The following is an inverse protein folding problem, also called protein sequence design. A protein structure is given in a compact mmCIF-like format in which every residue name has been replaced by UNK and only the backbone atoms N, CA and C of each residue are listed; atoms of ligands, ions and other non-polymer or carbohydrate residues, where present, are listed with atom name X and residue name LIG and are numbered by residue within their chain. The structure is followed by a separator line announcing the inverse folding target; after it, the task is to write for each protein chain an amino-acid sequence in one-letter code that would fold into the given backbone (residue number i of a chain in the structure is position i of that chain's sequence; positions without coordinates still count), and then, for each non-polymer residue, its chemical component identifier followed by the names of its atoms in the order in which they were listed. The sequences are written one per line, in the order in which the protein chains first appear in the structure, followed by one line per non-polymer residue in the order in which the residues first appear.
data_IF_215526980134
#
_entry.id   IF_215526980134
#
_cell.length_a   1.000
_cell.length_b   1.000
_cell.length_c   1.000
_cell.angle_alpha   90.00
_cell.angle_beta   90.00
_cell.angle_gamma   90.00
#
_symmetry.space_group_name_H-M   'P 1'
#
loop_
_entity.id
_entity.type
_entity.pdbx_description
1 polymer ?
#
# COMPACT_ATOMS: atom_id res chain seq x y z
N UNK A 1 8.54 20.86 13.97
CA UNK A 1 9.94 21.43 13.61
C UNK A 1 10.62 20.60 12.44
N UNK A 2 10.08 20.97 11.31
CA UNK A 2 10.64 20.44 9.81
C UNK A 2 12.16 20.83 9.64
N UNK A 3 12.95 19.77 9.74
CA UNK A 3 14.28 19.18 9.33
C UNK A 3 14.37 19.69 8.11
N UNK A 4 15.25 20.38 7.26
CA UNK A 4 15.56 21.06 6.02
C UNK A 4 16.36 19.97 5.03
N UNK A 5 15.52 18.96 4.97
CA UNK A 5 16.13 17.51 4.40
C UNK A 5 16.13 18.28 2.44
N UNK A 6 17.47 17.59 1.91
CA UNK A 6 17.71 17.71 0.63
C UNK A 6 16.37 17.54 -0.32
N UNK A 7 15.28 18.11 -0.74
CA UNK A 7 14.43 17.57 -1.54
C UNK A 7 15.08 16.55 -3.04
N UNK A 8 16.43 16.43 -3.11
CA UNK A 8 17.05 15.79 -4.24
C UNK A 8 16.67 14.78 -3.76
N UNK A 9 16.74 13.81 -2.54
CA UNK A 9 16.69 12.69 -2.42
C UNK A 9 14.98 11.99 -2.12
N UNK A 10 14.12 13.17 -2.21
CA UNK A 10 12.69 12.83 -2.30
C UNK A 10 12.37 12.11 -3.62
N UNK A 11 12.84 13.23 -4.69
CA UNK A 11 12.96 12.92 -6.29
C UNK A 11 13.22 11.32 -6.40
N UNK A 12 14.07 11.25 -6.32
CA UNK A 12 14.87 9.80 -6.37
C UNK A 12 13.79 8.52 -5.86
N UNK A 13 13.25 8.79 -4.68
CA UNK A 13 12.10 7.83 -4.35
C UNK A 13 10.86 8.03 -5.30
N UNK A 14 10.92 8.79 -6.02
CA UNK A 14 9.60 9.41 -6.09
C UNK A 14 8.79 8.48 -7.56
N UNK A 15 9.68 8.05 -7.76
CA UNK A 15 9.95 7.01 -8.96
C UNK A 15 9.69 5.54 -8.64
N UNK A 16 10.16 5.48 -7.49
CA UNK A 16 9.98 4.34 -6.99
C UNK A 16 8.99 3.74 -6.10
N UNK A 17 7.64 4.68 -5.50
CA UNK A 17 6.87 5.06 -5.15
C UNK A 17 6.07 3.71 -5.43
N UNK A 18 5.73 3.57 -6.71
CA UNK A 18 4.52 3.05 -7.87
C UNK A 18 5.63 1.10 -7.42
N UNK A 19 6.62 0.75 -7.56
CA UNK A 19 6.94 -0.37 -7.46
C UNK A 19 6.80 -0.59 -5.72
N UNK A 20 7.07 0.29 -4.87
CA UNK A 20 6.94 0.23 -3.75
C UNK A 20 5.21 -0.05 -3.13
N UNK A 21 4.38 0.45 -3.62
CA UNK A 21 3.11 0.69 -3.11
C UNK A 21 2.42 -0.87 -3.31
N UNK A 22 2.54 -1.51 -4.97
CA UNK A 22 2.76 -2.86 -5.86
C UNK A 22 3.23 -4.10 -4.76
N UNK A 23 4.50 -3.37 -3.87
CA UNK A 23 5.18 -4.47 -3.15
C UNK A 23 5.92 -5.18 -4.30
N UNK A 24 6.75 -4.99 -5.36
CA UNK A 24 7.51 -5.03 -6.70
C UNK A 24 8.63 -4.54 -5.83
N UNK A 25 9.07 -3.61 -5.57
CA UNK A 25 10.40 -3.12 -5.07
C UNK A 25 11.16 -3.98 -4.37
N UNK A 26 12.49 -3.72 -4.55
CA UNK A 26 13.76 -4.66 -4.33
C UNK A 26 13.72 -4.34 -3.05
N UNK A 27 13.58 -5.77 -1.31
CA UNK A 27 13.65 -5.77 -0.59
C UNK A 27 15.01 -4.50 0.32
N UNK A 28 16.02 -4.19 -0.34
CA UNK A 28 17.54 -3.23 0.00
C UNK A 28 16.27 -1.85 -0.27
N UNK A 29 15.77 -1.51 -1.36
CA UNK A 29 15.39 -0.49 -1.60
C UNK A 29 14.19 0.02 -0.62
N UNK A 30 13.20 -1.06 -0.67
CA UNK A 30 12.58 -0.97 0.57
C UNK A 30 13.01 -0.49 1.71
N UNK A 31 13.54 -1.39 2.43
CA UNK A 31 13.78 -0.85 3.49
C UNK A 31 14.61 0.97 3.14
N UNK A 32 15.45 1.47 2.63
CA UNK A 32 16.00 2.76 2.58
C UNK A 32 14.43 3.70 2.34
N UNK A 33 13.83 3.30 1.52
CA UNK A 33 12.61 4.09 1.43
C UNK A 33 11.65 4.22 2.73
N UNK A 34 11.92 3.23 3.12
CA UNK A 34 11.01 3.51 4.84
C UNK A 34 11.64 4.33 6.08
N UNK A 35 13.58 4.00 5.79
CA UNK A 35 13.94 4.99 6.30
C UNK A 35 13.79 6.32 5.83
N UNK A 36 13.76 6.36 4.88
CA UNK A 36 13.47 8.21 4.46
C UNK A 36 11.65 8.43 5.08
N UNK A 37 11.23 7.42 4.56
CA UNK A 37 9.74 7.90 5.13
C UNK A 37 9.61 7.98 6.86
N UNK A 38 10.75 7.57 7.67
CA UNK A 38 9.97 7.94 9.27
C UNK A 38 10.76 8.87 9.24
N UNK A 39 11.70 9.98 8.17
CA UNK A 39 12.47 10.84 8.41
C UNK A 39 11.84 12.40 7.68
N UNK A 40 11.03 12.20 6.44
CA UNK A 40 10.23 12.99 5.39
C UNK A 40 9.14 13.18 5.70
N UNK A 41 8.02 14.19 6.47
CA UNK A 41 6.80 14.42 6.32
C UNK A 41 6.28 14.26 5.30
N UNK A 42 6.94 15.24 3.99
CA UNK A 42 6.28 15.54 2.71
C UNK A 42 5.92 14.16 2.04
N UNK A 43 7.13 12.81 1.84
CA UNK A 43 6.97 12.30 1.45
C UNK A 43 6.31 10.78 2.03
N UNK A 44 5.96 11.34 3.55
CA UNK A 44 5.11 10.13 3.92
C UNK A 44 3.80 10.91 3.14
N UNK A 45 3.21 12.35 3.33
CA UNK A 45 1.97 12.57 2.88
C UNK A 45 1.86 12.63 1.12
N UNK A 46 3.03 12.70 0.84
CA UNK A 46 2.76 11.84 -1.11
C UNK A 46 1.92 10.55 -1.51
N UNK A 47 3.09 9.71 -0.34
CA UNK A 47 2.14 7.59 0.01
C UNK A 47 1.62 7.99 0.15
N UNK A 48 0.46 8.21 1.11
CA UNK A 48 -0.19 8.29 2.08
C UNK A 48 -1.92 8.81 0.90
N UNK A 49 -1.52 9.57 0.33
CA UNK A 49 -2.29 10.70 -0.56
C UNK A 49 -2.58 9.26 -1.91
N UNK A 50 -1.56 8.87 -2.45
CA UNK A 50 -1.58 7.74 -3.24
C UNK A 50 -2.42 6.55 -2.28
N UNK A 51 -1.83 6.12 -1.34
CA UNK A 51 -2.59 4.60 -0.88
C UNK A 51 -3.90 5.46 -0.57
N UNK A 52 -4.35 6.14 -0.26
CA UNK A 52 -5.88 6.65 -0.38
C UNK A 52 -6.58 6.81 -1.13
N UNK A 53 -5.76 7.44 -2.63
CA UNK A 53 -6.44 7.40 -4.12
C UNK A 53 -6.55 5.83 -4.95
N UNK A 54 -5.74 5.14 -4.31
CA UNK A 54 -6.42 3.67 -4.59
C UNK A 54 -7.08 2.92 -4.23
N UNK A 55 -7.17 3.31 -2.73
CA UNK A 55 -8.52 2.87 -1.84
C UNK A 55 -9.74 3.43 -2.32
N UNK A 56 -10.07 4.49 -2.73
CA UNK A 56 -11.23 5.27 -3.18
C UNK A 56 -11.23 4.69 -4.85
N UNK A 57 -10.27 4.29 -5.43
CA UNK A 57 -10.93 3.47 -7.21
C UNK A 57 -11.21 2.09 -6.46
N UNK A 58 -10.94 0.96 -5.55
CA UNK A 58 -11.35 0.04 -4.91
C UNK A 58 -12.74 0.18 -4.33
N UNK A 59 -13.29 1.02 -4.26
CA UNK A 59 -14.32 1.36 -3.25
C UNK A 59 -15.61 1.48 -4.14
N UNK A 60 -15.17 2.42 -5.39
CA UNK A 60 -16.04 3.13 -6.59
C UNK A 60 -16.02 2.21 -7.32
N UNK A 61 -14.82 1.26 -7.58
CA UNK A 61 -15.40 0.28 -8.57
C UNK A 61 -16.35 -0.80 -7.73
N UNK A 62 -17.50 -1.27 -8.21
CA UNK A 62 -18.46 -2.00 -8.25
C UNK A 62 -17.77 -3.50 -7.69
N UNK A 63 -17.94 -4.30 -6.68
CA UNK A 63 -16.99 -5.25 -6.61
C UNK A 63 -18.36 -5.88 -6.54
N UNK A 64 -17.81 -6.74 -8.09
CA UNK A 64 -18.52 -8.05 -8.30
C UNK A 64 -18.45 -9.27 -7.11
N UNK A 65 -19.90 -9.61 -6.44
CA UNK A 65 -19.76 -10.28 -5.28
C UNK A 65 -18.76 -11.65 -5.05
N UNK A 66 -17.72 -11.96 -5.24
CA UNK A 66 -17.16 -13.08 -4.71
C UNK A 66 -18.05 -14.21 -4.67
N UNK A 67 -18.15 -15.66 -5.99
CA UNK A 67 -18.93 -16.50 -6.16
C UNK A 67 -19.36 -17.31 -4.46
N UNK A 68 -20.56 -17.22 -4.15
CA UNK A 68 -20.64 -18.16 -2.64
C UNK A 68 -19.77 -19.30 -2.44
N UNK A 69 -19.66 -20.31 -3.55
CA UNK A 69 -18.67 -21.43 -3.48
C UNK A 69 -16.98 -20.97 -3.60
N UNK A 70 -16.98 -20.06 -4.17
CA UNK A 70 -15.56 -19.66 -4.05
C UNK A 70 -15.24 -19.24 -2.10
N UNK A 71 -16.18 -18.68 -2.01
CA UNK A 71 -15.90 -17.66 -0.82
C UNK A 71 -15.89 -18.60 0.45
N UNK A 72 -16.94 -19.91 0.49
CA UNK A 72 -16.98 -20.75 1.03
C UNK A 72 -15.66 -21.27 1.05
N UNK A 73 -15.03 -22.12 0.35
CA UNK A 73 -13.67 -23.27 -0.34
C UNK A 73 -12.60 -22.33 0.54
N UNK A 74 -12.71 -20.63 0.08
CA UNK A 74 -11.47 -19.96 0.77
C UNK A 74 -11.54 -20.13 2.75
N UNK A 75 -12.52 -19.68 2.83
CA UNK A 75 -12.89 -19.73 4.50
C UNK A 75 -12.63 -20.91 4.74
N UNK A 76 -13.02 -22.30 4.66
CA UNK A 76 -12.42 -23.60 5.29
C UNK A 76 -11.57 -23.39 4.99
N UNK A 77 -10.42 -23.07 4.21
CA UNK A 77 -8.83 -23.59 3.82
C UNK A 77 -8.15 -22.58 4.80
N UNK A 78 -8.93 -21.63 5.21
CA UNK A 78 -8.29 -20.58 6.31
C UNK A 78 -8.46 -20.72 7.71
N UNK A 79 -9.36 -21.95 7.81
CA UNK A 79 -10.30 -22.06 9.27
C UNK A 79 -10.56 -21.06 9.43
N UNK A 80 -11.75 -20.27 8.76
CA UNK A 80 -12.46 -18.77 8.96
C UNK A 80 -14.11 -19.48 8.94
N UNK A 81 -14.30 -20.37 9.51
CA UNK A 81 -15.73 -21.17 9.34
C UNK A 81 -16.78 -20.31 10.19
N UNK A 82 -15.88 -19.44 11.06
CA UNK A 82 -17.16 -18.69 11.84
C UNK A 82 -17.74 -17.74 11.27
N UNK A 83 -16.66 -17.51 9.75
CA UNK A 83 -17.64 -16.08 9.41
C UNK A 83 -18.19 -16.54 8.11
N UNK A 84 -19.12 -18.07 8.32
CA UNK A 84 -19.34 -18.07 7.32
C UNK A 84 -21.09 -18.51 7.45
N UNK A 85 -21.71 -17.95 8.77
CA UNK A 85 -22.74 -17.71 9.40
C UNK A 85 -23.78 -16.70 8.13
#
# INVERSE_FOLDING_TARGET
MTEPHEHKDCQKYLLQLSEYIDGELDPRLCALLEEHLHGCTDCTVVVDTLKRTIELYHLETSQEALPDPVKSRLYTRLNLDDFLK
#
